data_IF_133069944646
#
_entry.id   IF_133069944646
#
_cell.length_a   1.000
_cell.length_b   1.000
_cell.length_c   1.000
_cell.angle_alpha   90.00
_cell.angle_beta   90.00
_cell.angle_gamma   90.00
#
_symmetry.space_group_name_H-M   'P 1'
#
loop_
_entity.id
_entity.type
_entity.pdbx_description
1 polymer ?
#
# COMPACT_ATOMS: atom_id res chain seq x y z
N UNK A 1 -61.05 27.92 -2.03
CA UNK A 1 -60.43 27.71 -3.19
C UNK A 1 -58.79 27.64 -3.20
N UNK A 2 -57.84 26.34 -3.08
CA UNK A 2 -56.85 26.16 -2.54
C UNK A 2 -56.03 26.47 -3.99
N UNK A 3 -54.37 26.62 -3.31
CA UNK A 3 -53.56 26.57 -4.15
C UNK A 3 -52.69 26.50 -3.03
N UNK A 4 -51.85 25.25 -2.98
CA UNK A 4 -50.48 25.16 -2.13
C UNK A 4 -49.48 25.24 -2.82
N UNK A 5 -48.52 25.92 -3.16
CA UNK A 5 -47.34 26.19 -4.17
C UNK A 5 -46.15 25.10 -3.31
N UNK A 6 -46.01 23.90 -3.78
CA UNK A 6 -44.84 22.74 -3.11
C UNK A 6 -43.68 23.03 -4.19
N UNK A 7 -42.96 24.41 -3.23
CA UNK A 7 -41.61 24.10 -4.14
C UNK A 7 -40.38 23.33 -4.02
N UNK A 8 -40.59 22.66 -5.40
CA UNK A 8 -39.59 21.46 -5.50
C UNK A 8 -38.09 21.86 -5.46
N UNK A 9 -37.41 21.80 -3.92
CA UNK A 9 -35.99 22.10 -3.82
C UNK A 9 -35.28 21.04 -4.37
N UNK A 10 -34.85 20.89 -5.52
CA UNK A 10 -34.03 19.93 -6.31
C UNK A 10 -32.74 20.41 -6.17
N UNK A 11 -32.32 19.40 -4.56
CA UNK A 11 -31.10 19.75 -4.14
C UNK A 11 -29.78 18.70 -5.63
N UNK A 12 -29.18 19.28 -6.31
CA UNK A 12 -28.31 18.95 -7.34
C UNK A 12 -27.33 18.71 -6.77
N UNK A 13 -26.91 17.33 -6.24
CA UNK A 13 -26.13 16.68 -5.44
C UNK A 13 -24.55 16.42 -6.73
N UNK A 14 -23.69 17.79 -7.03
CA UNK A 14 -23.22 17.66 -7.91
C UNK A 14 -21.83 16.98 -7.00
N UNK A 15 -22.05 15.23 -7.77
CA UNK A 15 -20.94 14.26 -7.12
C UNK A 15 -19.52 14.55 -8.31
N UNK A 16 -18.57 15.76 -6.96
CA UNK A 16 -17.47 15.71 -7.06
C UNK A 16 -16.63 14.73 -7.66
N UNK A 17 -16.50 14.32 -8.81
CA UNK A 17 -15.50 13.25 -9.48
C UNK A 17 -14.01 13.58 -8.37
N UNK A 18 -13.88 12.75 -7.46
CA UNK A 18 -12.61 12.77 -6.72
C UNK A 18 -11.41 12.19 -7.34
N UNK A 19 -10.96 13.38 -7.89
CA UNK A 19 -9.95 12.87 -8.94
C UNK A 19 -8.56 12.66 -7.82
N UNK A 20 -8.47 11.23 -7.75
CA UNK A 20 -7.45 10.66 -6.66
C UNK A 20 -6.15 10.60 -7.38
N UNK A 21 -5.33 11.51 -6.82
CA UNK A 21 -3.89 11.28 -7.70
C UNK A 21 -3.36 9.75 -7.78
N UNK A 22 -2.80 9.78 -9.00
CA UNK A 22 -2.43 7.91 -9.99
C UNK A 22 -1.61 7.58 -8.82
N UNK A 23 -0.64 8.24 -7.68
CA UNK A 23 -0.21 7.40 -6.79
C UNK A 23 -1.02 6.58 -5.40
N UNK A 24 -2.27 7.84 -5.47
CA UNK A 24 -2.81 6.79 -4.10
C UNK A 24 -3.74 5.67 -5.18
N UNK A 25 -3.86 6.05 -5.75
CA UNK A 25 -5.06 4.88 -7.27
C UNK A 25 -4.06 3.35 -6.85
N UNK A 26 -2.31 3.74 -7.35
CA UNK A 26 -1.65 2.48 -7.51
C UNK A 26 -1.47 2.01 -6.27
N UNK A 27 -1.37 2.63 -4.97
CA UNK A 27 -1.07 2.39 -3.85
C UNK A 27 -1.63 1.63 -3.29
N UNK A 28 -3.31 2.21 -3.51
CA UNK A 28 -4.56 1.13 -3.11
C UNK A 28 -4.85 0.01 -3.80
N UNK A 29 -4.46 -0.21 -5.14
CA UNK A 29 -4.84 -1.21 -5.83
C UNK A 29 -3.31 -2.18 -5.28
N UNK A 30 -2.52 -2.19 -4.87
CA UNK A 30 -1.30 -2.69 -4.23
C UNK A 30 -1.83 -3.57 -2.84
N UNK A 31 -2.27 -2.52 -1.69
CA UNK A 31 -2.78 -3.09 -0.84
C UNK A 31 -3.96 -3.62 -1.07
N UNK A 32 -4.59 -3.68 -1.82
CA UNK A 32 -6.40 -4.18 -2.15
C UNK A 32 -5.93 -5.89 -2.45
N UNK A 33 -4.59 -6.27 -3.20
CA UNK A 33 -3.92 -7.43 -3.99
C UNK A 33 -3.29 -7.95 -2.97
N UNK A 34 -2.53 -7.15 -1.63
CA UNK A 34 -1.60 -7.73 -0.57
C UNK A 34 -2.64 -8.41 0.52
N UNK A 35 -3.75 -7.30 0.85
CA UNK A 35 -4.82 -8.10 1.61
C UNK A 35 -5.51 -9.04 1.36
N UNK A 36 -6.07 -9.46 0.33
CA UNK A 36 -6.36 -10.29 -0.71
C UNK A 36 -5.69 -11.78 -0.28
N UNK A 37 -4.44 -11.34 -0.36
CA UNK A 37 -3.58 -12.75 0.06
C UNK A 37 -2.89 -13.10 1.26
N UNK A 38 -3.81 -12.41 2.19
CA UNK A 38 -3.53 -12.69 4.06
C UNK A 38 -3.43 -14.61 3.72
N UNK A 39 -2.19 -14.76 4.66
CA UNK A 39 -1.74 -16.29 4.61
C UNK A 39 -1.04 -16.86 3.54
N UNK A 40 -0.73 -16.53 2.69
CA UNK A 40 -0.28 -16.91 1.40
C UNK A 40 1.09 -17.37 1.83
N UNK A 41 1.55 -18.51 1.10
CA UNK A 41 2.96 -18.92 1.48
C UNK A 41 4.02 -17.89 -0.05
N UNK A 42 5.24 -18.38 0.64
CA UNK A 42 6.27 -18.14 0.07
C UNK A 42 6.09 -18.37 -1.85
N UNK A 43 6.17 -17.20 -2.90
CA UNK A 43 5.66 -17.42 -4.34
C UNK A 43 6.75 -18.32 -4.59
N UNK A 44 6.36 -19.19 -5.54
CA UNK A 44 7.61 -19.90 -6.35
C UNK A 44 8.78 -19.28 -7.23
N UNK A 45 9.81 -19.65 -7.25
CA UNK A 45 10.43 -18.54 -7.30
C UNK A 45 11.76 -17.73 -6.39
N UNK A 46 11.19 -17.10 -5.66
CA UNK A 46 11.40 -16.62 -4.62
C UNK A 46 12.47 -16.92 -3.91
N UNK A 47 13.80 -16.27 -3.14
CA UNK A 47 14.50 -16.85 -2.17
C UNK A 47 13.81 -17.03 -1.32
N UNK A 48 14.41 -17.67 -0.01
CA UNK A 48 14.42 -18.04 1.34
C UNK A 48 13.98 -16.54 1.81
N UNK A 49 14.27 -15.36 2.02
CA UNK A 49 14.14 -14.09 2.49
C UNK A 49 13.29 -13.56 1.05
N UNK A 50 11.83 -14.00 1.54
CA UNK A 50 10.79 -13.64 0.32
C UNK A 50 9.94 -12.79 0.23
N UNK A 51 10.51 -11.21 1.22
CA UNK A 51 9.21 -10.09 1.53
C UNK A 51 9.63 -9.63 0.23
N UNK A 52 10.47 -8.83 -0.06
CA UNK A 52 11.34 -8.35 -1.52
C UNK A 52 10.60 -8.75 -2.79
N UNK A 53 10.88 -10.23 -3.02
CA UNK A 53 10.59 -10.83 -4.36
C UNK A 53 8.59 -10.78 -4.26
N UNK A 54 8.38 -11.00 -3.15
CA UNK A 54 7.20 -10.91 -3.07
C UNK A 54 6.03 -9.78 -3.51
N UNK A 55 6.75 -8.48 -3.01
CA UNK A 55 6.64 -7.41 -3.42
C UNK A 55 6.45 -6.91 -4.82
N UNK A 56 7.44 -7.34 -5.28
CA UNK A 56 7.74 -7.42 -6.50
C UNK A 56 6.66 -8.03 -7.75
N UNK A 57 6.55 -9.04 -7.32
CA UNK A 57 5.17 -9.62 -7.97
C UNK A 57 4.33 -9.25 -7.76
N UNK A 58 3.67 -8.51 -6.49
CA UNK A 58 2.67 -7.96 -6.57
C UNK A 58 2.83 -6.26 -7.40
N UNK A 59 3.61 -5.83 -7.20
CA UNK A 59 3.89 -4.55 -8.45
C UNK A 59 3.87 -4.90 -9.71
N UNK A 60 4.46 -5.64 -10.08
CA UNK A 60 4.18 -6.23 -11.44
C UNK A 60 2.57 -6.63 -11.97
N UNK A 61 1.75 -7.30 -10.95
CA UNK A 61 0.57 -8.00 -10.59
C UNK A 61 -0.10 -6.41 -11.29
N UNK A 62 -0.08 -5.20 -10.54
CA UNK A 62 -0.79 -4.43 -10.56
C UNK A 62 -0.14 -3.74 -11.59
N UNK A 63 0.77 -3.53 -12.35
CA UNK A 63 0.81 -2.96 -13.18
C UNK A 63 2.13 -1.99 -13.24
N UNK A 64 3.34 -1.75 -12.38
CA UNK A 64 4.16 -1.50 -11.30
C UNK A 64 4.96 -2.18 -11.97
N UNK A 65 6.66 -1.03 -11.92
CA UNK A 65 7.68 -1.87 -12.05
C UNK A 65 8.03 -2.66 -10.83
N UNK A 66 8.85 -4.17 -11.27
CA UNK A 66 9.34 -4.47 -9.96
C UNK A 66 10.70 -3.74 -10.16
N UNK A 67 11.31 -3.63 -8.50
CA UNK A 67 12.28 -3.55 -8.25
C UNK A 67 13.50 -4.86 -8.74
N UNK A 68 13.09 -6.09 -8.45
CA UNK A 68 13.99 -6.69 -9.04
C UNK A 68 15.03 -7.63 -8.22
N UNK A 69 15.56 -6.74 -7.45
CA UNK A 69 16.71 -6.99 -6.92
C UNK A 69 17.25 -8.24 -5.38
N UNK A 70 15.41 -8.56 -5.61
CA UNK A 70 14.88 -9.47 -4.31
C UNK A 70 15.69 -8.90 -2.59
N UNK A 71 16.33 -7.94 -2.56
CA UNK A 71 16.64 -7.28 -1.61
C UNK A 71 15.81 -6.04 -0.51
N UNK A 72 15.24 -6.35 0.40
CA UNK A 72 14.25 -5.18 0.91
C UNK A 72 14.87 -4.06 0.92
N UNK A 73 16.34 -3.62 1.15
CA UNK A 73 16.67 -2.05 1.17
C UNK A 73 16.69 -1.47 -0.14
N UNK A 74 16.43 -1.91 -1.38
CA UNK A 74 16.97 -1.61 -2.55
C UNK A 74 16.10 -0.62 -2.40
N UNK A 75 14.50 -1.09 -1.99
CA UNK A 75 13.51 -0.28 -2.20
C UNK A 75 13.81 0.97 -1.84
N UNK A 76 14.56 1.43 -0.92
CA UNK A 76 14.68 2.88 -0.28
C UNK A 76 15.25 3.53 -1.53
N UNK A 77 15.00 3.45 -2.49
CA UNK A 77 15.14 3.97 -3.60
C UNK A 77 14.00 4.07 -5.36
N UNK A 78 12.60 3.44 -4.53
CA UNK A 78 11.79 3.22 -5.26
C UNK A 78 10.56 4.09 -5.63
N UNK A 79 10.32 4.41 -6.73
CA UNK A 79 8.80 5.26 -6.66
C UNK A 79 9.70 6.77 -6.26
N UNK A 80 8.31 7.30 -5.73
CA UNK A 80 8.56 8.83 -5.13
C UNK A 80 8.77 8.64 -3.68
N UNK A 81 9.17 9.77 -3.26
CA UNK A 81 9.61 10.04 -1.70
C UNK A 81 7.80 10.14 -0.95
N UNK A 82 7.67 9.25 0.42
CA UNK A 82 6.50 9.54 0.78
C UNK A 82 6.59 9.95 2.21
N UNK A 83 5.82 10.82 2.94
CA UNK A 83 5.34 11.42 4.47
C UNK A 83 6.06 9.83 5.35
N UNK A 84 6.15 9.68 6.50
CA UNK A 84 6.71 8.74 7.30
C UNK A 84 5.06 7.76 7.72
N UNK A 85 5.08 6.70 7.93
CA UNK A 85 3.68 6.18 8.21
C UNK A 85 3.12 6.53 7.52
N UNK A 86 2.76 6.96 6.18
CA UNK A 86 1.37 7.38 5.19
C UNK A 86 1.06 5.68 4.53
N UNK A 87 -0.37 5.67 4.66
CA UNK A 87 -1.06 4.73 4.24
C UNK A 87 -0.66 4.29 2.69
N UNK A 88 -0.24 3.20 2.36
CA UNK A 88 -0.24 2.92 0.56
C UNK A 88 0.94 3.24 0.59
N UNK A 89 2.30 3.97 1.21
CA UNK A 89 3.67 4.03 1.30
C UNK A 89 4.42 2.45 1.52
N UNK A 90 5.50 2.29 0.83
CA UNK A 90 5.95 1.06 1.19
C UNK A 90 7.34 1.60 2.54
N UNK A 91 7.09 0.92 3.10
CA UNK A 91 8.21 1.03 4.79
C UNK A 91 9.09 -0.16 4.23
N UNK A 92 10.60 0.89 3.91
CA UNK A 92 11.64 -0.14 3.68
C UNK A 92 12.39 -0.17 5.10
N UNK A 93 12.60 -1.33 5.40
CA UNK A 93 13.78 -1.54 6.62
C UNK A 93 14.93 -2.21 5.93
N UNK A 94 16.34 -2.57 6.76
CA UNK A 94 17.19 -2.94 6.42
C UNK A 94 17.54 -4.25 5.73
N UNK A 95 16.10 -5.00 6.04
CA UNK A 95 16.05 -6.17 5.82
C UNK A 95 14.73 -7.10 5.90
N UNK A 96 13.61 -5.82 5.47
CA UNK A 96 12.85 -6.16 5.53
C UNK A 96 11.74 -4.93 5.04
N UNK A 97 10.49 -5.40 3.99
CA UNK A 97 9.79 -4.26 3.38
C UNK A 97 8.44 -4.86 3.41
N UNK A 98 7.77 -4.32 3.28
CA UNK A 98 6.27 -4.11 3.41
C UNK A 98 5.34 -2.82 3.02
N UNK A 99 4.17 -2.64 2.74
CA UNK A 99 2.92 -1.61 2.49
C UNK A 99 2.35 -1.27 3.56
N UNK A 100 2.51 -0.18 4.10
CA UNK A 100 1.40 0.53 5.35
C UNK A 100 -0.08 0.44 4.69
N UNK A 101 -0.56 -0.20 5.93
CA UNK A 101 -2.17 -0.40 6.16
C UNK A 101 -2.70 0.81 7.07
N UNK A 102 -2.03 0.93 7.83
CA UNK A 102 -2.74 2.20 8.74
C UNK A 102 -1.50 2.07 10.06
N UNK A 103 -2.31 2.34 11.46
CA UNK A 103 -1.66 2.31 12.27
C UNK A 103 -1.66 1.09 13.82
N UNK A 104 -1.05 0.87 14.54
CA UNK A 104 -0.80 -0.21 15.43
C UNK A 104 -0.80 0.82 16.72
N UNK A 105 -1.28 0.01 18.02
CA UNK A 105 -1.01 0.77 18.87
C UNK A 105 0.60 1.38 19.51
N UNK A 106 0.29 2.54 20.30
CA UNK A 106 2.33 3.25 21.22
C UNK A 106 2.52 3.31 19.69
N UNK A 107 2.28 4.18 18.88
CA UNK A 107 2.63 4.95 17.49
C UNK A 107 3.39 3.92 16.26
N UNK A 108 2.82 2.65 16.73
CA UNK A 108 3.96 2.13 15.91
C UNK A 108 3.11 1.65 14.12
N UNK A 109 3.57 1.35 12.96
CA UNK A 109 2.95 1.47 12.01
C UNK A 109 2.81 -0.16 11.26
N UNK A 110 1.32 -0.17 10.66
CA UNK A 110 0.75 -1.34 10.87
C UNK A 110 1.66 -1.70 8.92
N UNK A 111 1.77 -2.70 8.54
CA UNK A 111 2.35 -3.19 7.11
C UNK A 111 1.51 -4.44 6.91
N UNK A 112 1.36 -4.58 6.10
CA UNK A 112 0.98 -5.68 4.96
C UNK A 112 2.50 -6.39 4.56
N UNK A 113 2.97 -7.40 4.79
CA UNK A 113 4.05 -7.97 3.95
C UNK A 113 4.31 -9.29 3.79
N UNK A 114 5.38 -10.08 2.69
CA UNK A 114 5.12 -11.25 2.44
C UNK A 114 6.30 -11.28 3.59
N UNK A 115 6.86 -12.93 3.95
CA UNK A 115 7.51 -13.53 5.06
C UNK A 115 7.89 -13.17 5.92
N UNK A 116 6.72 -12.81 7.06
CA UNK A 116 6.31 -12.35 8.14
C UNK A 116 5.79 -13.84 8.76
N UNK A 117 6.67 -14.34 9.43
CA UNK A 117 6.65 -15.94 10.10
C UNK A 117 5.95 -16.72 9.04
N UNK A 118 7.12 -16.82 8.24
CA UNK A 118 6.93 -17.25 6.60
C UNK A 118 5.41 -17.47 5.96
N UNK A 119 4.65 -16.16 6.24
CA UNK A 119 3.61 -16.28 5.26
C UNK A 119 3.06 -14.73 4.65
N UNK A 120 2.76 -14.47 4.39
CA UNK A 120 1.83 -13.05 4.43
C UNK A 120 0.82 -12.29 4.81
N UNK A 121 1.35 -11.98 5.76
CA UNK A 121 0.61 -10.96 7.25
C UNK A 121 0.54 -9.60 7.21
N UNK A 122 -0.37 -9.02 8.01
CA UNK A 122 0.03 -7.99 8.81
C UNK A 122 1.14 -8.15 10.28
N UNK A 123 1.86 -6.82 10.00
CA UNK A 123 2.95 -6.74 11.64
C UNK A 123 3.30 -5.37 11.64
N UNK A 124 3.19 -5.18 12.80
CA UNK A 124 3.21 -4.08 13.65
C UNK A 124 4.74 -3.37 13.96
N UNK A 125 5.15 -2.28 13.63
CA UNK A 125 6.63 -1.96 13.77
C UNK A 125 6.96 -0.71 14.02
N UNK A 126 8.01 -0.15 14.65
CA UNK A 126 8.44 1.09 15.07
C UNK A 126 8.60 1.85 14.09
N UNK A 127 8.36 3.01 13.41
CA UNK A 127 8.65 3.78 12.63
C UNK A 127 10.46 4.46 12.22
N UNK A 128 10.67 3.82 13.88
CA UNK A 128 12.13 3.84 13.90
C UNK A 128 13.36 3.06 13.06
N UNK A 129 12.81 1.93 12.63
CA UNK A 129 13.34 0.40 11.85
C UNK A 129 13.08 1.15 10.49
N UNK A 130 12.12 2.57 9.95
CA UNK A 130 12.28 2.31 8.47
C UNK A 130 13.82 3.17 8.16
N UNK A 131 14.10 2.74 7.18
CA UNK A 131 15.59 3.42 6.33
C UNK A 131 14.69 4.47 5.24
N UNK A 132 13.71 4.61 4.98
CA UNK A 132 13.12 5.11 3.88
C UNK A 132 11.21 4.48 3.74
N UNK A 133 11.06 6.02 3.13
CA UNK A 133 9.33 5.53 2.68
C UNK A 133 9.06 5.97 0.94
N UNK A 134 8.34 5.32 0.62
CA UNK A 134 8.57 5.30 -0.76
C UNK A 134 6.83 5.62 -1.05
N UNK A 135 6.42 6.27 -2.34
CA UNK A 135 5.21 5.98 -2.73
C UNK A 135 5.61 4.64 -4.03
N UNK A 136 4.63 4.09 -4.19
CA UNK A 136 4.81 3.14 -5.05
C UNK A 136 3.60 3.75 -6.20
N UNK A 137 4.41 4.33 -7.16
CA UNK A 137 4.25 5.16 -8.83
C UNK A 137 4.97 4.58 -9.52
N UNK A 138 3.69 4.37 -11.02
CA UNK A 138 4.42 4.18 -12.06
C UNK A 138 5.91 4.85 -12.88
N UNK A 139 6.31 3.91 -12.94
CA UNK A 139 7.57 4.73 -14.28
C UNK A 139 7.74 4.78 -15.04
#
# INVERSE_FOLDING_TARGET
MMRLVFSLLLAAFAASIVNTPASARDAQTVINVMLSELGATRPSGCPGRWCACYLDTVLARTGLAPRGSNQARDFANYGAEAAPGTVGSIMVMSSHVGVVVGACENGQVQIVSGNYSNRVALGCYSPNRAIAWRAPVRH
#
